data_IF_206415574517
#
_entry.id   IF_206415574517
#
_cell.length_a   1.000
_cell.length_b   1.000
_cell.length_c   1.000
_cell.angle_alpha   90.00
_cell.angle_beta   90.00
_cell.angle_gamma   90.00
#
_symmetry.space_group_name_H-M   'P 1'
#
loop_
_entity.id
_entity.type
_entity.pdbx_description
1 polymer ?
#
# COMPACT_ATOMS: atom_id res chain seq x y z
N UNK A 1 -11.72 -12.92 -6.83
CA UNK A 1 -11.73 -11.45 -7.53
C UNK A 1 -10.89 -9.90 -6.90
N UNK A 2 -10.20 -10.02 -6.00
CA UNK A 2 -9.71 -9.04 -5.33
C UNK A 2 -7.96 -9.28 -5.68
N UNK A 3 -7.74 -10.58 -5.65
CA UNK A 3 -6.34 -10.94 -5.88
C UNK A 3 -5.40 -10.23 -7.07
N UNK A 4 -5.56 -9.49 -8.07
CA UNK A 4 -5.40 -9.64 -9.42
C UNK A 4 -4.77 -7.77 -9.05
N UNK A 5 -5.50 -7.09 -7.88
CA UNK A 5 -4.44 -5.62 -8.13
C UNK A 5 -3.03 -5.72 -7.11
N UNK A 6 -3.22 -6.79 -6.02
CA UNK A 6 -1.77 -7.36 -6.16
C UNK A 6 -0.70 -8.10 -5.82
N UNK A 7 -1.60 -8.34 -7.48
CA UNK A 7 -0.15 -9.53 -8.32
C UNK A 7 0.37 -8.36 -9.05
N UNK A 8 -0.82 -7.16 -9.93
CA UNK A 8 -0.61 -6.47 -10.68
C UNK A 8 0.67 -5.12 -9.77
N UNK A 9 0.75 -4.83 -8.48
CA UNK A 9 1.43 -4.37 -7.93
C UNK A 9 3.19 -5.44 -7.07
N UNK A 10 3.24 -6.34 -8.28
CA UNK A 10 4.29 -7.31 -7.78
C UNK A 10 4.27 -7.81 -6.41
N UNK A 11 3.14 -8.27 -5.76
CA UNK A 11 2.69 -8.78 -4.55
C UNK A 11 1.81 -10.27 -5.53
N UNK A 12 3.05 -11.29 -5.47
CA UNK A 12 1.86 -12.42 -6.09
C UNK A 12 1.14 -12.72 -5.21
N UNK A 13 0.27 -14.29 -5.12
CA UNK A 13 -0.46 -14.68 -4.65
C UNK A 13 0.05 -15.12 -3.09
N UNK A 14 1.41 -14.70 -2.80
CA UNK A 14 1.58 -15.86 -2.02
C UNK A 14 1.80 -15.10 -0.49
N UNK A 15 1.05 -15.60 0.49
CA UNK A 15 1.10 -15.24 1.77
C UNK A 15 1.47 -15.27 2.55
N UNK A 16 3.08 -15.72 1.83
CA UNK A 16 4.01 -16.11 2.96
C UNK A 16 4.72 -14.53 2.51
N UNK A 17 5.10 -13.65 1.12
CA UNK A 17 5.42 -12.65 1.19
C UNK A 17 4.30 -11.25 1.52
N UNK A 18 3.14 -11.71 2.17
CA UNK A 18 2.24 -10.48 2.79
C UNK A 18 2.64 -10.73 4.54
N UNK A 19 3.16 -11.74 4.81
CA UNK A 19 3.40 -11.98 6.49
C UNK A 19 4.57 -11.44 6.96
N UNK A 20 5.46 -11.69 5.68
CA UNK A 20 7.14 -11.80 6.20
C UNK A 20 6.58 -9.83 6.08
N UNK A 21 6.19 -9.30 5.36
CA UNK A 21 6.21 -7.59 5.67
C UNK A 21 5.37 -7.05 6.34
N UNK A 22 4.46 -7.64 6.55
CA UNK A 22 3.31 -7.41 7.70
C UNK A 22 4.28 -7.46 8.54
N UNK A 23 4.74 -8.61 9.26
CA UNK A 23 5.93 -8.85 10.34
C UNK A 23 6.92 -7.49 10.62
N UNK A 24 7.15 -7.29 9.58
CA UNK A 24 8.31 -5.97 9.31
C UNK A 24 8.16 -4.82 9.83
N UNK A 25 7.32 -4.47 9.82
CA UNK A 25 6.24 -3.03 9.53
C UNK A 25 5.95 -3.18 10.46
N UNK A 26 5.13 -4.21 11.35
CA UNK A 26 5.36 -4.70 12.91
C UNK A 26 5.76 -4.09 13.96
N UNK A 27 7.30 -5.16 13.54
CA UNK A 27 8.73 -5.23 14.40
C UNK A 27 9.45 -3.47 14.42
N UNK A 28 9.34 -2.97 13.28
CA UNK A 28 9.30 -1.61 13.10
C UNK A 28 8.58 -0.30 13.86
N UNK A 29 7.44 -0.47 13.54
CA UNK A 29 6.36 -0.22 14.59
C UNK A 29 6.47 -0.11 15.89
N UNK A 30 7.30 -1.00 16.51
CA UNK A 30 6.61 -1.48 17.74
C UNK A 30 5.55 -1.20 18.71
N UNK A 31 4.52 -1.92 17.54
CA UNK A 31 2.64 -1.58 18.14
C UNK A 31 2.76 -2.14 19.47
N UNK A 32 2.01 -0.98 20.52
CA UNK A 32 1.50 -1.54 21.89
C UNK A 32 0.32 -1.08 22.06
N UNK A 33 0.19 -1.92 23.12
CA UNK A 33 -1.74 -2.13 23.24
C UNK A 33 -2.45 -0.75 23.65
N UNK A 34 -1.83 0.63 24.25
CA UNK A 34 -2.36 1.91 23.65
C UNK A 34 -2.26 2.65 22.97
N UNK A 35 -1.68 2.19 21.44
CA UNK A 35 -1.59 2.83 20.84
C UNK A 35 -3.21 2.72 19.56
N UNK A 36 -3.06 3.89 19.59
CA UNK A 36 -4.35 4.07 18.05
C UNK A 36 -3.86 4.15 16.57
N UNK A 37 -3.48 2.52 16.70
CA UNK A 37 -3.20 2.64 14.95
C UNK A 37 -4.54 2.78 13.92
N UNK A 38 -3.81 3.03 12.56
CA UNK A 38 -4.42 3.30 11.29
C UNK A 38 -3.43 2.88 10.09
N UNK A 39 -4.21 1.41 10.18
CA UNK A 39 -3.78 1.11 8.37
C UNK A 39 -4.51 1.91 7.37
N UNK A 40 -3.78 2.56 6.70
CA UNK A 40 -3.97 3.55 5.45
C UNK A 40 -3.82 2.32 4.00
N UNK A 41 -5.02 2.03 3.05
CA UNK A 41 -5.54 0.85 2.62
C UNK A 41 -5.15 -0.50 2.89
N UNK A 42 -5.81 -1.07 3.79
CA UNK A 42 -5.41 -2.27 4.70
C UNK A 42 -5.74 -3.38 3.74
N UNK A 43 -6.57 -2.91 2.72
CA UNK A 43 -7.11 -4.53 1.81
C UNK A 43 -7.47 -4.99 2.39
N UNK A 44 -7.18 -7.00 2.66
CA UNK A 44 -7.83 -7.38 3.11
C UNK A 44 -7.85 -7.62 4.98
N UNK A 45 -7.20 -6.66 5.40
CA UNK A 45 -7.13 -6.88 6.62
C UNK A 45 -6.24 -6.86 7.60
N UNK A 46 -5.00 -7.65 6.41
CA UNK A 46 -4.27 -9.14 7.58
C UNK A 46 -2.99 -8.32 8.41
N UNK A 47 -2.84 -7.18 7.97
CA UNK A 47 -2.00 -6.33 9.26
C UNK A 47 -2.73 -5.72 10.55
N UNK A 48 -3.65 -5.31 9.99
CA UNK A 48 -5.07 -4.93 11.27
C UNK A 48 -5.32 -5.48 11.79
N UNK A 49 -5.73 -7.16 11.77
CA UNK A 49 -5.98 -8.36 12.55
C UNK A 49 -4.72 -8.46 13.51
N UNK A 50 -3.47 -8.37 12.76
CA UNK A 50 -2.62 -9.14 13.37
C UNK A 50 -2.05 -7.79 14.40
N UNK A 51 -2.23 -6.67 14.35
CA UNK A 51 -2.40 -5.45 15.41
C UNK A 51 -3.52 -5.96 16.75
N UNK A 52 -4.99 -6.20 16.17
CA UNK A 52 -5.66 -6.98 17.13
C UNK A 52 -4.99 -7.77 17.71
N UNK A 53 -4.71 -8.65 17.21
CA UNK A 53 -4.43 -10.10 17.98
C UNK A 53 -3.18 -10.01 18.48
N UNK A 54 -2.52 -8.82 18.61
CA UNK A 54 -0.94 -8.50 19.24
C UNK A 54 -1.37 -7.64 20.43
N UNK A 55 -2.69 -7.23 20.99
CA UNK A 55 -3.82 -6.78 21.88
C UNK A 55 -3.54 -5.55 21.77
N UNK A 56 -3.48 -4.70 20.80
CA UNK A 56 -4.19 -3.36 19.78
C UNK A 56 -5.37 -3.11 20.18
N UNK A 57 -5.50 -2.30 21.32
CA UNK A 57 -7.34 -2.04 21.36
C UNK A 57 -7.95 -1.11 19.91
N UNK A 58 -7.01 -0.29 19.60
CA UNK A 58 -7.50 0.38 18.96
C UNK A 58 -6.87 0.61 17.74
N UNK A 59 -7.18 0.20 16.56
CA UNK A 59 -7.09 -0.37 15.44
C UNK A 59 -8.21 -0.55 14.25
N UNK A 60 -8.08 0.99 13.26
CA UNK A 60 -8.30 1.41 12.12
C UNK A 60 -7.83 1.01 10.86
N UNK A 61 -8.78 0.95 10.40
CA UNK A 61 -8.97 0.08 8.39
C UNK A 61 -9.54 1.24 7.56
N UNK A 62 -8.25 1.72 6.59
CA UNK A 62 -9.24 2.45 5.55
C UNK A 62 -8.93 1.92 4.17
N UNK A 63 -10.24 1.65 3.60
CA UNK A 63 -9.98 1.66 2.08
C UNK A 63 -10.50 2.62 0.98
N UNK A 64 -10.54 2.51 0.14
CA UNK A 64 -10.72 3.22 -0.73
C UNK A 64 -12.31 3.10 -1.23
N UNK A 65 -12.94 1.88 -1.13
CA UNK A 65 -13.84 1.46 -1.98
C UNK A 65 -14.78 0.78 -1.09
N UNK A 66 -16.24 1.00 -1.03
CA UNK A 66 -17.62 0.16 -0.24
C UNK A 66 -17.45 -1.44 -0.69
N UNK A 67 -16.58 -1.73 -1.52
CA UNK A 67 -16.71 -3.15 -1.92
C UNK A 67 -15.48 -4.42 -1.17
N UNK A 68 -14.62 -2.93 -0.74
CA UNK A 68 -13.42 -3.44 0.27
C UNK A 68 -13.74 -3.20 1.66
N UNK A 69 -14.65 -1.78 1.89
CA UNK A 69 -14.75 -1.89 3.56
C UNK A 69 -16.07 -2.92 4.17
N UNK A 70 -16.37 -3.01 3.52
CA UNK A 70 -18.39 -4.38 3.51
C UNK A 70 -17.87 -5.50 4.16
N UNK A 71 -16.65 -6.17 3.58
CA UNK A 71 -16.41 -8.11 3.58
C UNK A 71 -15.58 -7.71 4.93
N UNK A 72 -14.75 -6.48 5.29
CA UNK A 72 -13.46 -6.62 6.56
C UNK A 72 -14.66 -5.96 7.63
N UNK A 73 -15.66 -5.01 7.51
CA UNK A 73 -17.16 -4.76 8.44
C UNK A 73 -17.96 -5.68 9.10
N UNK A 74 -18.45 -6.84 8.17
CA UNK A 74 -19.23 -7.70 8.20
C UNK A 74 -18.11 -8.86 8.76
N UNK A 75 -16.76 -8.76 9.42
CA UNK A 75 -16.29 -9.07 9.64
C UNK A 75 -15.40 -9.00 11.24
N UNK A 76 -16.48 -7.90 11.43
CA UNK A 76 -16.32 -7.36 12.82
C UNK A 76 -14.67 -6.46 13.01
N UNK A 77 -14.23 -5.65 11.55
CA UNK A 77 -12.83 -5.21 11.47
C UNK A 77 -13.69 -3.47 11.72
N UNK A 78 -13.04 -2.51 12.65
CA UNK A 78 -13.24 -1.30 12.04
C UNK A 78 -12.51 -0.72 11.17
N UNK A 79 -12.89 -1.29 9.56
CA UNK A 79 -12.92 -0.39 8.54
C UNK A 79 -13.85 0.59 7.64
N UNK A 80 -12.99 1.79 7.29
CA UNK A 80 -13.82 3.06 6.95
C UNK A 80 -13.67 3.05 5.90
N UNK A 81 -14.18 3.44 5.06
CA UNK A 81 -14.20 4.35 3.56
C UNK A 81 -13.44 5.71 3.71
N UNK A 82 -12.00 6.03 2.79
CA UNK A 82 -11.48 6.82 2.96
C UNK A 82 -10.50 6.85 2.24
N UNK A 83 -9.67 7.92 1.60
CA UNK A 83 -8.88 8.54 0.46
C UNK A 83 -7.49 8.67 1.28
N UNK A 84 -6.13 8.68 1.15
CA UNK A 84 -5.11 9.34 1.24
C UNK A 84 -5.42 10.51 1.31
N UNK A 85 -5.38 11.26 0.37
CA UNK A 85 -6.05 12.68 0.44
C UNK A 85 -7.39 13.31 1.10
N UNK A 86 -7.97 12.40 2.13
CA UNK A 86 -9.43 12.82 2.73
C UNK A 86 -9.75 11.61 3.70
N UNK A 87 -8.91 11.75 4.69
CA UNK A 87 -8.88 10.73 5.67
C UNK A 87 -9.68 10.94 6.53
N UNK A 88 -10.90 9.87 6.63
CA UNK A 88 -12.48 10.21 7.59
C UNK A 88 -12.04 10.37 9.23
N UNK A 89 -10.41 10.68 10.09
CA UNK A 89 -10.52 10.84 11.19
C UNK A 89 -9.84 12.14 11.91
N UNK A 90 -10.10 12.15 13.04
CA UNK A 90 -9.89 14.04 13.35
C UNK A 90 -8.27 14.14 13.33
N UNK A 91 -7.96 15.23 13.81
CA UNK A 91 -6.75 15.36 13.77
C UNK A 91 -6.02 15.10 14.99
N UNK A 92 -5.13 14.68 15.06
CA UNK A 92 -4.18 14.27 16.26
C UNK A 92 -4.81 12.70 16.83
N UNK A 93 -5.11 11.94 15.85
CA UNK A 93 -5.99 10.86 16.63
C UNK A 93 -4.90 9.54 16.73
N UNK A 94 -4.30 9.56 15.83
CA UNK A 94 -3.41 8.27 15.66
C UNK A 94 -2.18 8.38 15.93
N UNK A 95 -1.51 7.43 16.99
CA UNK A 95 -0.49 6.73 17.48
C UNK A 95 0.61 6.33 16.76
N UNK A 96 -0.21 5.62 15.88
CA UNK A 96 0.91 4.83 14.91
C UNK A 96 -0.16 4.81 13.52
N UNK A 97 0.82 4.77 12.30
CA UNK A 97 0.19 4.93 11.20
C UNK A 97 0.65 3.42 10.28
N UNK A 98 0.28 2.89 9.68
CA UNK A 98 0.89 2.88 8.28
C UNK A 98 -0.07 3.08 6.61
N UNK A 99 0.73 3.17 5.66
CA UNK A 99 0.15 3.39 4.43
C UNK A 99 1.89 2.56 3.83
N UNK A 100 1.22 1.58 3.39
CA UNK A 100 2.11 0.49 3.01
C UNK A 100 1.68 -0.03 1.07
N UNK A 101 2.43 -0.09 0.46
CA UNK A 101 1.88 0.02 -1.10
C UNK A 101 0.38 0.50 -1.90
N UNK A 102 0.26 1.55 -0.78
CA UNK A 102 -0.52 2.40 -1.60
C UNK A 102 -0.29 4.07 -1.97
N UNK A 103 0.62 4.08 -1.60
CA UNK A 103 1.27 6.01 -2.08
C UNK A 103 1.54 5.91 -3.42
N UNK A 104 1.91 4.79 -4.32
CA UNK A 104 2.46 4.66 -5.36
C UNK A 104 1.20 4.42 -6.24
N UNK A 105 -0.16 4.47 -5.86
CA UNK A 105 -0.75 4.82 -6.82
C UNK A 105 -1.89 5.84 -6.60
N UNK A 106 -1.32 6.94 -6.61
CA UNK A 106 -1.85 7.60 -6.07
C UNK A 106 -1.16 9.16 -6.85
N UNK A 107 -2.08 9.69 -7.61
CA UNK A 107 -1.37 10.75 -8.85
C UNK A 107 -0.30 11.85 -8.09
N UNK A 108 0.67 12.48 -8.45
CA UNK A 108 1.40 12.98 -8.47
C UNK A 108 1.01 14.47 -7.90
N UNK A 109 -0.32 15.18 -8.19
CA UNK A 109 -0.60 16.09 -8.29
C UNK A 109 -1.53 15.89 -6.81
N UNK A 110 -1.55 14.81 -5.98
CA UNK A 110 -2.46 14.82 -5.12
C UNK A 110 -1.21 14.35 -3.88
N UNK A 111 -0.15 13.93 -4.16
CA UNK A 111 1.25 13.89 -3.52
C UNK A 111 0.83 14.59 -1.78
N UNK A 112 1.11 15.29 -1.97
CA UNK A 112 0.95 16.86 -0.99
C UNK A 112 0.14 17.03 0.30
N UNK A 113 -0.74 16.32 -0.75
CA UNK A 113 -2.28 16.62 0.28
C UNK A 113 -2.44 15.16 0.96
N UNK A 114 -1.89 14.38 0.20
CA UNK A 114 -2.07 12.75 0.95
C UNK A 114 -1.22 12.95 1.97
N UNK A 115 0.03 13.49 1.87
CA UNK A 115 0.75 13.55 3.17
C UNK A 115 0.57 14.34 4.29
N UNK A 116 -0.12 15.68 4.28
CA UNK A 116 -0.51 16.78 4.69
C UNK A 116 -1.82 15.76 5.52
N UNK A 117 -2.61 14.72 4.95
CA UNK A 117 -3.69 14.38 5.59
C UNK A 117 -3.27 13.46 6.65
N UNK A 118 -1.97 12.70 6.22
CA UNK A 118 -1.85 11.57 7.50
C UNK A 118 -1.09 11.95 8.49
N UNK A 119 -0.08 13.23 7.80
CA UNK A 119 0.53 14.04 9.14
C UNK A 119 -0.54 14.74 9.71
N UNK A 120 -1.60 14.95 9.29
CA UNK A 120 -2.69 15.62 10.38
C UNK A 120 -3.44 14.66 11.18
N UNK A 121 -3.92 13.75 11.07
CA UNK A 121 -4.77 12.67 11.69
C UNK A 121 -3.10 12.00 13.01
N UNK A 122 -1.74 12.41 12.83
CA UNK A 122 -0.77 11.74 13.35
C UNK A 122 -0.85 12.94 15.07
N UNK A 123 -0.69 11.95 15.94
CA UNK A 123 -0.35 13.03 17.06
C UNK A 123 1.30 13.12 17.17
N UNK A 124 1.39 14.08 18.20
CA UNK A 124 3.09 14.79 18.04
C UNK A 124 4.04 12.94 18.51
N UNK A 125 4.95 13.19 17.61
CA UNK A 125 5.29 11.93 17.79
C UNK A 125 5.07 10.64 17.29
N UNK A 126 3.89 10.32 16.70
CA UNK A 126 3.36 9.47 16.01
C UNK A 126 4.20 8.95 14.87
N UNK A 127 4.50 7.61 15.45
CA UNK A 127 5.86 6.42 14.45
C UNK A 127 4.41 6.25 13.04
N UNK A 128 5.33 6.78 11.93
CA UNK A 128 4.43 6.75 10.25
C UNK A 128 5.43 6.08 9.59
N UNK A 129 4.91 4.62 9.25
CA UNK A 129 5.43 3.67 8.24
C UNK A 129 4.88 4.24 6.84
N UNK A 130 5.90 4.41 5.26
CA UNK A 130 5.40 4.39 4.09
C UNK A 130 6.15 3.94 3.78
N UNK A 131 5.52 2.56 2.96
CA UNK A 131 6.58 1.42 2.39
C UNK A 131 6.10 1.24 0.91
N UNK A 132 6.96 0.74 0.70
CA UNK A 132 7.12 0.26 -1.17
C UNK A 132 7.12 1.51 -1.97
N UNK A 133 7.35 2.74 -1.78
CA UNK A 133 7.58 4.17 -2.58
C UNK A 133 8.31 3.58 -3.72
N UNK A 134 8.17 3.68 -4.78
CA UNK A 134 9.26 3.97 -6.19
C UNK A 134 10.15 4.39 -6.21
N UNK A 135 11.41 4.63 -6.28
CA UNK A 135 12.35 5.45 -6.65
C UNK A 135 12.52 6.23 -7.87
N UNK A 136 12.31 5.59 -9.09
CA UNK A 136 12.64 5.76 -10.13
C UNK A 136 11.49 4.98 -11.08
N UNK A 137 11.31 5.49 -12.12
CA UNK A 137 10.19 5.01 -13.44
C UNK A 137 10.58 3.83 -13.88
N UNK A 138 11.69 2.95 -13.57
CA UNK A 138 11.75 2.14 -14.12
C UNK A 138 12.00 1.00 -13.13
N UNK A 139 10.40 0.86 -12.68
CA UNK A 139 10.23 -0.91 -11.73
C UNK A 139 10.46 -1.49 -12.59
N UNK A 140 11.21 -2.79 -12.36
CA UNK A 140 11.79 -3.79 -12.72
C UNK A 140 11.10 -5.07 -12.27
N UNK A 141 10.31 -4.82 -11.38
CA UNK A 141 9.75 -5.79 -10.44
C UNK A 141 8.25 -6.55 -10.85
N UNK A 142 7.64 -5.28 -11.89
CA UNK A 142 6.15 -5.45 -12.49
C UNK A 142 6.60 -5.71 -13.93
N UNK A 143 5.83 -6.90 -14.59
CA UNK A 143 6.12 -6.77 -15.78
C UNK A 143 5.47 -5.73 -16.87
N UNK A 144 6.18 -5.44 -18.16
CA UNK A 144 5.51 -4.07 -18.88
C UNK A 144 5.12 -5.28 -19.88
N UNK A 145 4.25 -4.88 -20.31
CA UNK A 145 3.44 -4.95 -21.32
C UNK A 145 3.36 -4.02 -22.60
N UNK A 146 3.41 -4.17 -24.08
CA UNK A 146 3.30 -3.08 -25.20
C UNK A 146 2.14 -2.60 -25.42
N UNK A 147 1.14 -3.77 -24.95
CA UNK A 147 -0.43 -3.55 -25.75
C UNK A 147 -1.12 -4.55 -24.68
N UNK A 148 -2.60 -4.43 -24.94
CA UNK A 148 -3.52 -5.16 -24.05
C UNK A 148 -3.75 -6.43 -24.43
N UNK A 149 -3.35 -6.83 -25.71
CA UNK A 149 -2.88 -8.55 -26.30
C UNK A 149 -1.91 -9.00 -25.30
N UNK A 150 -0.90 -8.49 -25.51
CA UNK A 150 0.19 -9.00 -25.15
C UNK A 150 0.28 -9.54 -23.54
N UNK A 151 -0.72 -8.37 -22.87
CA UNK A 151 -1.19 -8.71 -21.39
C UNK A 151 -1.73 -9.31 -20.96
N UNK A 152 -2.89 -9.41 -21.77
CA UNK A 152 -4.10 -10.78 -21.95
C UNK A 152 -3.08 -12.11 -22.22
N UNK A 153 -2.16 -11.98 -22.90
CA UNK A 153 -1.56 -13.27 -23.11
C UNK A 153 -0.45 -13.96 -22.03
N UNK A 154 -0.14 -12.65 -21.40
CA UNK A 154 0.50 -12.99 -20.49
C UNK A 154 -0.11 -13.65 -19.44
N UNK A 155 -0.68 -13.16 -18.96
CA UNK A 155 -2.10 -13.13 -18.04
C UNK A 155 -2.27 -14.70 -17.76
N UNK A 156 -3.05 -14.90 -19.01
CA UNK A 156 -3.53 -16.56 -19.53
C UNK A 156 -2.52 -17.55 -19.10
N UNK A 157 -1.28 -16.99 -19.57
CA UNK A 157 0.24 -18.15 -19.76
C UNK A 157 0.59 -18.28 -18.31
N UNK A 158 0.66 -17.06 -17.68
CA UNK A 158 1.04 -16.90 -16.22
C UNK A 158 0.15 -17.61 -15.35
N UNK A 159 -0.65 -16.48 -15.20
CA UNK A 159 -1.80 -16.64 -14.25
C UNK A 159 -2.95 -17.44 -14.32
N UNK A 160 -3.32 -18.11 -15.70
CA UNK A 160 -4.45 -18.91 -16.36
C UNK A 160 -5.55 -18.19 -15.92
N UNK A 161 -6.94 -19.31 -16.91
CA UNK A 161 -7.96 -18.96 -17.23
C UNK A 161 -8.77 -17.83 -15.95
N UNK A 162 -8.80 -18.62 -15.03
CA UNK A 162 -9.69 -17.45 -14.00
C UNK A 162 -9.11 -15.72 -13.94
N UNK A 163 -7.79 -15.55 -13.56
CA UNK A 163 -7.12 -14.00 -13.41
C UNK A 163 -7.65 -13.58 -14.89
N UNK A 164 -7.42 -13.87 -16.33
CA UNK A 164 -7.63 -14.15 -17.73
C UNK A 164 -9.01 -13.57 -17.92
N UNK A 165 -10.32 -14.00 -17.29
CA UNK A 165 -11.62 -13.76 -17.43
C UNK A 165 -11.80 -12.56 -16.74
N UNK A 166 -11.19 -12.54 -14.92
CA UNK A 166 -11.05 -11.08 -14.20
C UNK A 166 -10.99 -10.06 -15.16
N UNK A 167 -9.32 -10.04 -15.43
CA UNK A 167 -8.93 -8.63 -16.39
C UNK A 167 -10.13 -8.24 -17.29
N UNK A 168 -10.36 -9.23 -18.18
CA UNK A 168 -11.64 -9.14 -19.57
C UNK A 168 -12.94 -8.56 -19.20
N UNK A 169 -13.35 -8.80 -17.96
CA UNK A 169 -14.39 -8.66 -17.17
C UNK A 169 -14.18 -6.96 -16.86
N UNK A 170 -12.80 -6.48 -16.02
CA UNK A 170 -12.73 -4.96 -15.82
C UNK A 170 -12.73 -4.10 -16.99
N UNK A 171 -11.72 -4.39 -18.19
CA UNK A 171 -12.12 -4.37 -19.47
C UNK A 171 -13.23 -3.64 -19.74
N UNK A 172 -13.55 -4.59 -19.69
CA UNK A 172 -15.02 -4.71 -20.41
C UNK A 172 -16.34 -4.00 -19.52
N UNK A 173 -16.10 -3.67 -18.16
CA UNK A 173 -16.65 -3.10 -17.37
C UNK A 173 -16.59 -1.40 -17.09
N UNK A 174 -15.19 -0.87 -17.73
CA UNK A 174 -14.66 0.54 -17.97
C UNK A 174 -14.73 0.70 -16.55
N UNK A 175 -14.02 -0.28 -15.56
CA UNK A 175 -13.55 -0.22 -14.06
C UNK A 175 -12.21 0.43 -14.08
N UNK A 176 -11.24 0.10 -15.08
CA UNK A 176 -9.80 0.53 -15.53
C UNK A 176 -9.80 0.53 -16.63
N UNK A 177 -8.56 2.29 -16.99
CA UNK A 177 -8.16 2.23 -18.06
C UNK A 177 -7.18 1.73 -18.97
N UNK A 178 -7.53 1.36 -19.82
CA UNK A 178 -6.37 0.82 -20.74
C UNK A 178 -4.84 0.68 -20.69
N UNK A 179 -4.40 2.34 -20.46
CA UNK A 179 -3.05 2.35 -20.20
C UNK A 179 -2.32 2.08 -18.56
N UNK A 180 -3.56 2.03 -17.69
CA UNK A 180 -3.07 1.39 -16.47
C UNK A 180 -2.58 -0.07 -16.48
N UNK A 181 -3.47 -1.13 -17.45
CA UNK A 181 -3.34 -2.35 -17.67
C UNK A 181 -2.55 -2.46 -18.56
N UNK A 182 -1.83 -1.80 -19.28
CA UNK A 182 -0.26 -1.87 -20.07
C UNK A 182 0.51 -1.67 -19.50
N UNK A 183 0.96 -0.40 -18.86
CA UNK A 183 1.97 0.03 -18.82
C UNK A 183 1.28 -0.22 -16.93
N UNK A 184 1.04 -0.57 -16.06
CA UNK A 184 0.68 -0.24 -14.86
C UNK A 184 1.66 0.72 -14.10
N UNK A 185 3.20 0.80 -14.24
CA UNK A 185 3.93 2.29 -13.75
C UNK A 185 3.55 3.20 -14.18
N UNK A 186 3.00 3.47 -15.71
CA UNK A 186 2.67 4.86 -16.22
C UNK A 186 1.92 5.84 -15.89
N UNK A 187 0.95 5.42 -14.66
CA UNK A 187 0.47 6.03 -13.37
C UNK A 187 1.14 5.79 -12.30
N UNK A 188 1.75 5.16 -11.44
CA UNK A 188 2.30 4.96 -10.70
C UNK A 188 3.28 6.38 -10.20
N UNK A 189 3.49 6.77 -8.84
CA UNK A 189 3.78 7.72 -8.74
C UNK A 189 5.26 7.32 -7.53
N UNK A 190 6.23 7.97 -8.58
CA UNK A 190 7.88 7.71 -7.79
C UNK A 190 8.74 8.81 -7.27
N UNK A 191 9.50 8.75 -6.75
CA UNK A 191 10.46 10.21 -6.45
C UNK A 191 11.42 9.24 -6.23
N UNK A 192 13.11 10.07 -6.19
CA UNK A 192 14.48 9.40 -5.77
C UNK A 192 13.98 9.67 -3.85
N UNK A 193 14.74 9.29 -3.36
CA UNK A 193 14.38 8.91 -1.98
C UNK A 193 14.54 10.42 -0.97
N UNK A 194 15.38 11.39 -1.18
CA UNK A 194 15.42 13.00 -0.67
C UNK A 194 14.07 14.14 -1.20
N UNK A 195 14.01 13.46 -2.48
CA UNK A 195 12.57 14.28 -2.52
C UNK A 195 11.43 13.78 -2.21
N UNK A 196 10.99 12.39 -2.24
CA UNK A 196 10.01 11.75 -1.00
C UNK A 196 10.16 12.26 0.24
N UNK A 197 11.19 12.41 0.91
CA UNK A 197 12.03 12.64 2.05
C UNK A 197 11.33 14.01 2.11
N UNK A 198 11.79 15.39 1.59
CA UNK A 198 11.32 16.38 1.33
C UNK A 198 9.80 16.94 1.64
N UNK A 199 8.96 15.88 0.60
CA UNK A 199 7.31 16.06 0.38
C UNK A 199 6.97 15.70 1.81
N UNK A 200 7.78 14.26 2.63
CA UNK A 200 7.14 14.02 3.49
C UNK A 200 7.68 15.51 4.83
N UNK A 201 8.09 15.70 4.59
CA UNK A 201 9.22 16.88 5.93
C UNK A 201 8.36 18.12 5.82
N UNK A 202 7.95 18.95 4.55
CA UNK A 202 7.38 20.12 4.17
C UNK A 202 5.16 19.48 4.35
N UNK A 203 5.40 18.13 4.97
CA UNK A 203 3.93 17.76 5.33
C UNK A 203 3.67 17.72 6.87
N UNK A 204 5.14 17.85 7.38
CA UNK A 204 5.30 17.66 8.96
C UNK A 204 5.08 16.17 9.07
N UNK A 205 6.16 15.42 9.15
CA UNK A 205 6.56 13.99 8.67
C UNK A 205 8.18 14.62 8.88
N UNK A 206 8.78 14.00 10.17
CA UNK A 206 10.45 14.38 10.31
C UNK A 206 10.89 12.89 10.09
N UNK A 207 11.55 12.53 8.95
CA UNK A 207 12.20 11.23 8.73
C UNK A 207 13.14 10.84 9.55
N UNK A 208 13.13 9.08 10.01
CA UNK A 208 14.35 9.08 11.02
C UNK A 208 14.79 7.87 10.24
N UNK A 209 14.46 6.70 9.39
CA UNK A 209 15.33 6.31 8.60
C UNK A 209 14.35 5.84 7.18
N UNK A 210 14.94 5.01 6.23
CA UNK A 210 14.77 4.89 5.15
C UNK A 210 15.84 3.60 4.71
N UNK A 211 15.25 2.86 3.89
CA UNK A 211 16.28 1.68 3.15
C UNK A 211 15.30 1.08 1.95
N UNK A 212 16.28 0.36 1.27
CA UNK A 212 15.37 -0.20 0.30
C UNK A 212 14.52 -1.77 0.77
N UNK A 213 13.30 -1.56 0.01
CA UNK A 213 12.22 -2.43 0.29
C UNK A 213 12.65 -4.36 0.28
N UNK A 214 12.30 -4.78 1.49
CA UNK A 214 12.53 -6.38 1.39
C UNK A 214 11.83 -6.62 1.36
N UNK A 215 11.42 -8.01 0.63
CA UNK A 215 10.43 -9.18 0.51
C UNK A 215 10.79 -10.26 0.44
N UNK A 216 9.87 -11.46 0.15
CA UNK A 216 10.74 -12.53 -0.47
C UNK A 216 10.16 -12.62 -1.87
N UNK A 217 11.09 -13.72 -2.46
CA UNK A 217 10.77 -13.87 -3.67
C UNK A 217 9.70 -14.74 -4.46
N UNK A 218 9.90 -15.21 -5.42
CA UNK A 218 9.03 -16.64 -5.64
C UNK A 218 9.20 -17.82 -4.93
N UNK A 219 10.75 -18.05 -4.63
CA UNK A 219 10.94 -19.10 -4.05
C UNK A 219 11.13 -18.95 -2.69
N UNK A 220 10.50 -18.21 -1.82
CA UNK A 220 10.25 -17.48 -0.59
C UNK A 220 11.88 -17.23 -0.05
N UNK A 221 12.70 -17.07 -0.95
CA UNK A 221 13.89 -16.29 -0.53
C UNK A 221 13.77 -14.65 -0.69
N UNK A 222 14.71 -14.54 0.75
CA UNK A 222 14.87 -13.08 1.07
C UNK A 222 14.91 -11.89 0.05
N UNK A 223 14.15 -11.28 -1.05
CA UNK A 223 14.56 -10.33 -1.86
C UNK A 223 14.66 -8.75 -1.06
N UNK A 224 15.77 -8.22 -1.70
CA UNK A 224 15.44 -6.72 -1.51
C UNK A 224 15.59 -5.99 -2.84
N UNK A 225 14.74 -5.20 -2.90
CA UNK A 225 14.21 -4.38 -3.98
C UNK A 225 15.23 -3.01 -4.68
N UNK A 226 15.56 -3.04 -5.94
CA UNK A 226 16.47 -2.51 -5.93
C UNK A 226 15.52 -1.10 -6.91
N UNK A 227 14.42 -1.20 -6.53
CA UNK A 227 13.50 0.14 -7.45
C UNK A 227 12.30 0.73 -6.37
N UNK A 228 12.35 0.03 -5.10
CA UNK A 228 11.59 0.53 -3.88
C UNK A 228 12.10 1.04 -2.43
N UNK A 229 11.30 1.88 -1.82
CA UNK A 229 12.08 2.20 -0.52
C UNK A 229 10.47 2.17 0.21
N UNK A 230 11.44 1.67 1.68
CA UNK A 230 10.43 1.62 2.98
C UNK A 230 10.72 2.84 3.70
N UNK A 231 10.48 3.99 4.38
CA UNK A 231 10.35 4.89 5.06
C UNK A 231 9.66 4.69 6.38
N UNK A 232 10.30 5.19 7.56
CA UNK A 232 9.82 5.69 8.72
C UNK A 232 10.46 6.73 9.16
N UNK A 233 9.05 7.37 9.53
CA UNK A 233 8.63 8.99 9.54
C UNK A 233 8.48 8.94 11.49
N UNK A 234 8.54 10.34 12.11
CA UNK A 234 7.63 10.36 13.30
C UNK A 234 7.24 11.73 12.71
N UNK A 235 6.27 12.04 13.47
CA UNK A 235 5.21 13.29 13.90
C UNK A 235 5.51 14.39 14.23
N UNK A 236 6.20 15.74 13.67
CA UNK A 236 6.49 16.59 14.60
C UNK A 236 5.72 17.14 15.93
#
# INVERSE_FOLDING_TARGET
>A
MKDDLHELAGRGPFKAVTEFVNRRIFEELALRPEDQFVDIGCGHGLLLRSAIQSGVISAIGLNATEDEVKPLSELGLDVRLGRTDSIPLPDAWASAVVCNCVLLLVPAEKMAKSLREIARICKPNARVWLGEIPRTEEITDVPRHNNIPEMLWWMLRKRGVRSFVGICRRLLSGEQQGPVLINPLAAIFHAPPDAFIKMAEDAGLRIERHFPHRSLDGNSQLYTSPTRHDYFFRKN
#
